data_IF_045964402610
#
_entry.id   IF_045964402610
#
_cell.length_a   1.000
_cell.length_b   1.000
_cell.length_c   1.000
_cell.angle_alpha   90.00
_cell.angle_beta   90.00
_cell.angle_gamma   90.00
#
_symmetry.space_group_name_H-M   'P 1'
#
loop_
_entity.id
_entity.type
_entity.pdbx_description
1 polymer ?
#
# COMPACT_ATOMS: atom_id res chain seq x y z
N UNK A 1 22.12 -27.19 47.15
CA UNK A 1 21.13 -26.27 45.97
C UNK A 1 22.31 -26.48 44.96
N UNK A 2 21.33 -27.40 44.23
CA UNK A 2 22.69 -27.00 43.23
C UNK A 2 21.96 -25.60 42.19
N UNK A 3 21.92 -24.61 41.82
CA UNK A 3 21.47 -23.32 40.64
C UNK A 3 22.77 -23.85 39.30
N UNK A 4 21.51 -24.54 38.20
CA UNK A 4 21.79 -24.46 37.09
C UNK A 4 21.68 -23.33 36.10
N UNK A 5 22.58 -22.64 35.47
CA UNK A 5 23.11 -21.39 35.04
C UNK A 5 22.50 -22.10 33.43
N UNK A 6 21.29 -21.95 33.07
CA UNK A 6 20.95 -22.10 31.75
C UNK A 6 20.95 -20.64 30.37
N UNK A 7 22.75 -20.50 30.12
CA UNK A 7 22.50 -19.64 28.86
C UNK A 7 21.99 -20.03 27.44
N UNK A 8 21.08 -18.97 27.42
CA UNK A 8 19.90 -19.03 26.56
C UNK A 8 21.18 -18.13 25.52
N UNK A 9 21.50 -19.61 24.05
CA UNK A 9 22.33 -18.93 23.33
C UNK A 9 21.59 -18.19 21.89
N UNK A 10 21.26 -16.95 21.75
CA UNK A 10 20.45 -16.11 21.30
C UNK A 10 20.70 -16.27 19.96
N UNK A 11 20.73 -17.51 18.74
CA UNK A 11 20.97 -17.61 17.41
C UNK A 11 20.39 -16.40 16.50
N UNK A 12 20.78 -14.91 16.38
CA UNK A 12 20.76 -14.09 15.39
C UNK A 12 20.81 -14.14 13.85
N UNK A 13 19.54 -15.09 13.20
CA UNK A 13 19.80 -15.35 12.04
C UNK A 13 19.73 -14.22 11.35
N UNK A 14 21.09 -13.76 11.16
CA UNK A 14 21.24 -12.59 9.71
C UNK A 14 20.61 -12.73 8.49
N UNK A 15 19.46 -12.69 8.03
CA UNK A 15 19.42 -12.43 6.61
C UNK A 15 19.91 -11.79 5.96
N UNK A 16 21.16 -12.74 4.93
CA UNK A 16 21.74 -11.88 4.22
C UNK A 16 20.61 -11.25 3.07
N UNK A 17 20.87 -9.66 2.97
CA UNK A 17 20.39 -8.84 2.23
C UNK A 17 21.38 -9.09 0.65
N UNK A 18 20.62 -9.50 -0.33
CA UNK A 18 21.68 -10.03 -1.74
C UNK A 18 21.69 -8.72 -2.08
N UNK A 19 22.44 -8.02 -2.23
CA UNK A 19 22.51 -6.74 -3.21
C UNK A 19 21.90 -6.97 -4.23
N UNK A 20 20.89 -6.39 -5.05
CA UNK A 20 20.53 -6.35 -6.33
C UNK A 20 21.21 -6.07 -7.09
N UNK A 21 22.11 -6.75 -7.87
CA UNK A 21 23.19 -6.32 -8.91
C UNK A 21 22.43 -5.22 -10.37
N UNK A 22 22.58 -4.13 -10.49
CA UNK A 22 21.98 -3.35 -10.98
C UNK A 22 23.03 -3.41 -12.62
N UNK A 23 22.61 -3.35 -13.57
CA UNK A 23 22.67 -2.73 -15.14
C UNK A 23 23.55 -1.85 -15.07
N UNK A 24 25.11 -1.75 -15.66
CA UNK A 24 25.98 -0.76 -15.85
C UNK A 24 25.91 -0.36 -17.47
N UNK A 25 25.64 0.70 -17.55
CA UNK A 25 26.36 1.35 -19.21
C UNK A 25 27.28 2.16 -18.60
N UNK A 26 28.34 1.73 -19.34
CA UNK A 26 29.42 2.43 -20.24
C UNK A 26 29.73 3.86 -20.89
N UNK A 27 30.69 4.23 -20.85
CA UNK A 27 30.92 5.78 -21.65
C UNK A 27 30.88 5.59 -23.07
N UNK A 28 30.89 4.33 -23.13
CA UNK A 28 30.74 4.08 -24.72
C UNK A 28 29.19 3.75 -25.21
N UNK A 29 28.27 4.29 -24.15
CA UNK A 29 26.77 3.60 -24.07
C UNK A 29 26.38 2.30 -24.28
N UNK A 30 27.32 1.21 -23.68
CA UNK A 30 27.21 -0.32 -23.93
C UNK A 30 26.45 -0.63 -22.11
N UNK A 31 25.46 -1.28 -22.37
CA UNK A 31 24.91 -2.26 -21.04
C UNK A 31 25.36 -3.33 -20.86
N UNK A 32 25.62 -3.61 -19.31
CA UNK A 32 26.12 -4.73 -19.33
C UNK A 32 25.23 -5.16 -17.84
N UNK A 33 24.86 -6.67 -18.22
CA UNK A 33 23.89 -6.90 -17.46
C UNK A 33 24.90 -7.60 -16.36
N UNK A 34 24.74 -8.02 -15.07
CA UNK A 34 24.97 -8.97 -13.82
C UNK A 34 24.95 -10.21 -14.94
N UNK A 35 26.68 -10.92 -14.52
CA UNK A 35 27.37 -12.11 -15.02
C UNK A 35 27.90 -12.07 -16.72
N UNK A 36 27.89 -11.16 -17.10
CA UNK A 36 28.22 -10.61 -18.68
C UNK A 36 29.91 -10.95 -18.67
N UNK A 37 30.58 -10.86 -19.48
CA UNK A 37 32.39 -11.14 -19.79
C UNK A 37 32.83 -9.82 -19.28
N UNK A 38 31.93 -8.61 -19.77
CA UNK A 38 32.71 -7.27 -19.49
C UNK A 38 32.03 -6.91 -17.82
N UNK A 39 31.23 -7.25 -17.37
CA UNK A 39 30.45 -6.23 -16.62
C UNK A 39 31.64 -6.46 -15.40
N UNK A 40 32.23 -7.15 -14.69
CA UNK A 40 33.44 -6.77 -13.62
C UNK A 40 34.29 -5.92 -14.03
N UNK A 41 34.68 -5.75 -15.40
CA UNK A 41 35.72 -4.67 -16.26
C UNK A 41 34.87 -3.40 -16.33
N UNK A 42 33.95 -2.81 -16.21
CA UNK A 42 33.25 -1.81 -15.91
C UNK A 42 33.05 -1.18 -14.84
N UNK A 43 34.09 -0.10 -14.67
CA UNK A 43 34.03 0.37 -13.69
C UNK A 43 33.68 1.53 -13.49
N UNK A 44 33.61 2.71 -14.43
CA UNK A 44 32.81 3.39 -14.62
C UNK A 44 31.87 3.65 -15.24
N UNK A 45 30.61 3.86 -14.79
CA UNK A 45 29.11 3.35 -15.35
C UNK A 45 28.11 4.20 -14.97
N UNK A 46 27.42 4.78 -15.28
CA UNK A 46 25.67 5.09 -15.31
C UNK A 46 24.62 3.58 -14.75
N UNK A 47 24.54 3.70 -13.71
CA UNK A 47 23.82 2.16 -13.01
C UNK A 47 22.17 2.27 -13.38
N UNK A 48 21.67 1.13 -13.87
CA UNK A 48 20.32 1.01 -14.49
C UNK A 48 19.53 -0.24 -13.38
N UNK A 49 17.99 -0.42 -12.99
CA UNK A 49 17.85 -1.36 -12.67
C UNK A 49 17.79 -2.52 -13.58
N UNK A 50 17.38 -2.06 -14.67
CA UNK A 50 16.76 -3.50 -15.78
C UNK A 50 17.59 -3.12 -17.33
N UNK A 51 18.41 -4.12 -17.74
CA UNK A 51 18.53 -3.57 -18.97
C UNK A 51 17.86 -2.98 -19.90
N UNK A 52 16.44 -3.39 -20.20
CA UNK A 52 15.40 -2.22 -20.72
C UNK A 52 15.54 -0.70 -20.44
N UNK A 53 15.36 -0.57 -19.34
CA UNK A 53 15.81 0.76 -18.36
C UNK A 53 17.27 1.48 -19.22
N UNK A 54 18.51 0.54 -19.42
CA UNK A 54 19.62 1.18 -20.10
C UNK A 54 19.29 1.02 -21.24
N UNK A 55 18.78 0.55 -22.33
CA UNK A 55 18.61 0.79 -23.57
C UNK A 55 17.78 1.87 -23.96
N UNK A 56 16.85 1.77 -23.27
CA UNK A 56 16.03 2.80 -23.77
C UNK A 56 16.68 4.60 -22.95
N UNK A 57 18.00 4.49 -22.28
CA UNK A 57 18.26 5.52 -22.44
C UNK A 57 19.58 6.00 -23.06
N UNK A 58 18.67 5.27 -24.68
CA UNK A 58 20.16 5.10 -25.35
C UNK A 58 20.94 4.72 -25.47
N UNK A 59 21.12 3.32 -24.19
CA UNK A 59 22.31 2.64 -24.45
C UNK A 59 22.32 1.21 -25.61
N UNK A 60 23.06 0.69 -25.99
CA UNK A 60 23.06 -0.35 -26.96
C UNK A 60 23.92 -1.57 -26.29
N UNK A 61 23.28 -2.88 -26.56
CA UNK A 61 24.45 -4.42 -26.30
C UNK A 61 25.56 -4.11 -26.72
N UNK A 62 26.35 -5.31 -26.23
CA UNK A 62 27.72 -5.24 -26.44
C UNK A 62 27.81 -6.02 -28.23
N UNK A 63 28.64 -5.89 -29.15
CA UNK A 63 28.35 -6.67 -30.05
C UNK A 63 28.20 -8.15 -30.39
N UNK A 64 27.62 -8.59 -31.29
CA UNK A 64 27.18 -9.97 -31.21
C UNK A 64 26.71 -10.67 -30.34
N UNK A 65 25.74 -10.00 -29.10
CA UNK A 65 24.66 -9.97 -27.99
C UNK A 65 23.32 -9.93 -28.29
N UNK A 66 22.36 -11.12 -28.47
CA UNK A 66 20.98 -10.48 -28.60
C UNK A 66 20.87 -10.61 -27.19
N UNK A 67 19.99 -9.49 -26.64
CA UNK A 67 19.18 -9.64 -25.56
C UNK A 67 17.32 -9.94 -25.95
N UNK A 68 17.29 -11.37 -26.03
CA UNK A 68 15.85 -11.13 -25.82
C UNK A 68 15.23 -10.13 -24.11
N UNK A 69 14.90 -9.82 -24.47
CA UNK A 69 13.77 -8.96 -23.16
C UNK A 69 13.39 -10.31 -22.31
N UNK A 70 13.55 -10.75 -21.60
CA UNK A 70 13.05 -11.45 -20.54
C UNK A 70 11.51 -10.49 -20.39
N UNK A 71 10.77 -10.43 -20.89
CA UNK A 71 9.53 -11.01 -20.95
C UNK A 71 9.26 -10.53 -19.35
N UNK A 72 9.17 -9.68 -19.04
CA UNK A 72 8.35 -10.08 -17.68
C UNK A 72 7.78 -11.26 -17.97
N UNK A 73 7.40 -12.17 -16.51
CA UNK A 73 6.65 -13.11 -17.22
C UNK A 73 5.72 -13.01 -17.40
N UNK A 74 5.31 -13.54 -18.50
CA UNK A 74 4.03 -13.44 -18.62
C UNK A 74 3.58 -14.07 -17.63
N UNK A 75 2.95 -13.58 -16.15
CA UNK A 75 2.03 -14.22 -15.39
C UNK A 75 0.88 -13.83 -16.32
N UNK A 76 0.05 -15.22 -17.04
CA UNK A 76 -0.79 -14.74 -17.76
C UNK A 76 -1.76 -13.86 -17.47
N UNK A 77 -2.17 -12.75 -18.31
CA UNK A 77 -3.27 -12.55 -17.77
C UNK A 77 -4.55 -13.84 -17.62
N UNK A 78 -4.11 -14.17 -16.27
CA UNK A 78 -4.89 -14.56 -15.21
C UNK A 78 -6.06 -12.89 -15.44
N UNK A 79 -7.03 -13.22 -16.18
CA UNK A 79 -7.79 -12.22 -16.47
C UNK A 79 -8.05 -11.94 -14.94
N UNK A 80 -7.80 -10.76 -14.28
CA UNK A 80 -7.82 -10.50 -12.92
C UNK A 80 -9.12 -10.36 -12.75
N UNK A 81 -9.83 -10.90 -11.94
CA UNK A 81 -11.23 -10.69 -12.41
C UNK A 81 -11.81 -9.51 -12.30
N UNK A 82 -13.02 -9.00 -12.57
CA UNK A 82 -13.43 -7.75 -13.04
C UNK A 82 -13.75 -7.32 -11.55
N UNK A 83 -12.93 -6.36 -11.28
CA UNK A 83 -13.38 -5.89 -9.82
C UNK A 83 -14.46 -5.85 -9.49
N UNK A 84 -14.98 -6.32 -8.56
CA UNK A 84 -16.21 -5.41 -7.97
C UNK A 84 -16.13 -5.51 -6.37
N UNK A 85 -16.59 -4.18 -5.88
CA UNK A 85 -16.33 -4.33 -4.67
C UNK A 85 -17.11 -5.13 -3.57
N UNK A 86 -17.74 -5.77 -3.53
CA UNK A 86 -18.56 -6.94 -2.90
C UNK A 86 -17.74 -7.91 -2.77
N UNK A 87 -16.21 -7.99 -3.26
CA UNK A 87 -15.19 -8.78 -3.24
C UNK A 87 -14.49 -8.52 -1.96
N UNK A 88 -14.88 -7.46 -1.35
CA UNK A 88 -14.23 -6.56 -0.17
C UNK A 88 -15.33 -6.85 1.12
N UNK A 89 -16.38 -7.73 0.81
CA UNK A 89 -17.59 -7.40 1.58
C UNK A 89 -18.46 -6.91 1.23
N UNK A 90 -19.63 -7.09 1.72
CA UNK A 90 -21.12 -6.27 1.74
C UNK A 90 -21.39 -4.83 1.65
N UNK A 91 -19.99 -4.26 2.34
CA UNK A 91 -20.23 -2.68 3.50
C UNK A 91 -19.64 -3.13 4.74
N UNK A 92 -19.68 -2.10 5.47
CA UNK A 92 -18.75 -1.84 6.76
C UNK A 92 -19.64 -2.92 7.54
N UNK A 93 -18.20 -4.21 8.24
CA UNK A 93 -18.87 -5.32 9.06
C UNK A 93 -19.21 -4.80 10.51
N UNK A 94 -19.73 -5.37 10.94
CA UNK A 94 -20.58 -5.55 12.23
C UNK A 94 -20.21 -6.63 12.77
N UNK A 95 -18.93 -6.56 13.76
CA UNK A 95 -18.05 -8.17 13.80
C UNK A 95 -18.78 -8.73 14.95
N UNK A 96 -19.13 -7.65 15.89
CA UNK A 96 -19.46 -8.17 17.26
C UNK A 96 -21.03 -8.03 17.73
N UNK A 97 -21.70 -7.92 16.34
CA UNK A 97 -23.73 -7.53 16.27
C UNK A 97 -23.47 -6.70 17.12
N UNK A 98 -23.13 -5.69 17.55
CA UNK A 98 -23.63 -4.79 18.56
C UNK A 98 -24.67 -3.49 18.08
N UNK A 99 -24.63 -3.45 16.33
CA UNK A 99 -25.44 -2.66 15.39
C UNK A 99 -24.60 -1.43 14.85
N UNK A 100 -23.59 -1.14 15.55
CA UNK A 100 -22.25 0.02 15.33
C UNK A 100 -21.22 -0.95 14.16
N UNK A 101 -21.74 -0.73 13.00
CA UNK A 101 -21.06 -1.24 12.21
C UNK A 101 -19.17 -0.54 12.04
N UNK A 102 -18.12 -0.91 11.50
CA UNK A 102 -16.98 -0.36 11.03
C UNK A 102 -17.19 1.30 10.97
N UNK A 103 -17.83 1.59 10.10
CA UNK A 103 -18.40 3.61 9.80
C UNK A 103 -18.44 4.25 11.25
N UNK A 104 -19.52 3.67 11.75
CA UNK A 104 -19.82 3.65 13.14
C UNK A 104 -18.67 3.99 14.44
N UNK A 105 -18.01 2.92 14.35
CA UNK A 105 -16.59 2.64 15.51
C UNK A 105 -15.56 3.49 14.95
N UNK A 106 -15.11 3.72 13.64
CA UNK A 106 -14.34 4.43 13.12
C UNK A 106 -14.79 6.15 13.42
N UNK A 107 -16.34 6.65 13.21
CA UNK A 107 -16.58 7.91 13.78
C UNK A 107 -16.35 7.95 15.30
N UNK A 108 -16.84 7.32 16.33
CA UNK A 108 -16.81 6.82 17.47
C UNK A 108 -15.21 7.16 17.98
N UNK A 109 -14.48 6.28 17.25
CA UNK A 109 -12.92 5.87 17.99
C UNK A 109 -12.20 7.50 17.40
N UNK A 110 -12.49 8.12 15.83
CA UNK A 110 -11.54 9.14 15.74
C UNK A 110 -12.17 10.50 15.95
N UNK A 111 -13.16 10.75 16.72
CA UNK A 111 -13.77 11.65 17.73
C UNK A 111 -12.78 11.92 18.42
N UNK A 112 -12.42 13.26 18.62
CA UNK A 112 -11.82 14.05 20.09
C UNK A 112 -12.43 14.75 21.00
N UNK A 113 -13.70 14.44 20.78
CA UNK A 113 -14.09 14.67 22.09
C UNK A 113 -15.66 13.82 22.01
N UNK A 114 -16.71 13.30 22.98
CA UNK A 114 -17.90 12.90 22.95
C UNK A 114 -18.72 12.79 22.20
N UNK A 115 -19.14 11.73 21.34
CA UNK A 115 -19.76 11.70 20.20
C UNK A 115 -21.49 12.06 20.43
N UNK A 116 -21.84 12.06 19.47
CA UNK A 116 -23.79 12.03 20.23
C UNK A 116 -24.17 11.27 18.97
N UNK A 117 -25.30 10.20 19.84
CA UNK A 117 -25.99 9.54 18.91
C UNK A 117 -27.63 10.23 18.52
N UNK A 118 -28.08 9.06 17.34
CA UNK A 118 -29.51 9.85 17.36
C UNK A 118 -30.53 9.08 18.13
N UNK A 119 -30.25 8.05 18.68
CA UNK A 119 -30.90 7.36 19.39
C UNK A 119 -30.20 6.68 20.81
N UNK A 120 -30.74 6.40 22.04
CA UNK A 120 -30.77 5.74 23.39
C UNK A 120 -29.64 4.48 22.47
N UNK A 121 -30.08 3.69 21.70
CA UNK A 121 -29.52 2.52 20.94
C UNK A 121 -28.31 2.59 20.46
N UNK A 122 -27.75 3.82 20.34
CA UNK A 122 -26.33 4.60 20.13
C UNK A 122 -25.75 3.69 18.94
N UNK A 123 -26.58 3.22 17.96
CA UNK A 123 -26.48 2.87 16.56
C UNK A 123 -25.52 3.33 15.52
N UNK A 124 -26.12 4.87 15.78
CA UNK A 124 -25.61 5.42 14.65
C UNK A 124 -25.57 7.13 15.55
N UNK A 125 -23.67 7.55 14.83
CA UNK A 125 -23.42 8.74 15.05
C UNK A 125 -24.03 10.10 14.73
N UNK A 126 -24.25 11.00 15.35
CA UNK A 126 -24.42 12.16 14.26
C UNK A 126 -23.75 13.14 14.54
N UNK A 127 -23.14 13.42 15.49
CA UNK A 127 -22.26 14.91 16.01
C UNK A 127 -20.76 14.18 16.64
N UNK A 128 -20.24 14.43 16.27
CA UNK A 128 -19.06 14.54 17.11
C UNK A 128 -17.69 15.68 17.08
N UNK A 129 -16.43 15.36 17.57
CA UNK A 129 -15.52 16.24 16.91
C UNK A 129 -14.59 15.89 16.13
N UNK A 130 -14.10 15.74 14.91
CA UNK A 130 -13.23 15.35 13.84
C UNK A 130 -11.92 16.39 13.62
N UNK A 131 -11.38 15.99 13.37
CA UNK A 131 -9.99 16.49 12.35
C UNK A 131 -9.57 15.75 10.92
N UNK A 132 -10.04 16.64 9.87
CA UNK A 132 -9.47 15.53 9.00
C UNK A 132 -8.43 15.56 8.81
N UNK A 133 -8.13 14.11 7.98
CA UNK A 133 -6.27 14.35 7.69
C UNK A 133 -6.06 14.80 6.36
N UNK A 134 -7.13 14.93 5.73
CA UNK A 134 -6.90 15.68 4.31
C UNK A 134 -6.72 16.98 4.18
N UNK A 135 -7.33 17.81 5.07
CA UNK A 135 -7.77 19.06 4.85
C UNK A 135 -7.25 19.78 6.34
N UNK A 136 -7.14 19.22 7.22
CA UNK A 136 -7.14 19.86 9.00
C UNK A 136 -8.39 20.57 9.41
N UNK A 137 -9.50 20.63 8.31
CA UNK A 137 -10.83 21.09 8.89
C UNK A 137 -11.16 19.93 10.12
N UNK A 138 -11.81 20.82 11.03
CA UNK A 138 -12.55 20.55 12.09
C UNK A 138 -13.93 19.96 11.52
N UNK A 139 -14.44 19.07 11.47
CA UNK A 139 -15.68 18.93 11.26
C UNK A 139 -16.60 18.55 12.47
N UNK A 140 -17.84 18.74 12.67
CA UNK A 140 -18.51 17.98 13.82
C UNK A 140 -19.95 17.39 13.41
N UNK A 141 -20.39 17.56 12.02
CA UNK A 141 -21.58 17.09 11.19
C UNK A 141 -21.16 15.95 11.29
N UNK A 142 -21.43 14.10 11.31
CA UNK A 142 -20.93 12.78 10.51
C UNK A 142 -21.63 12.79 9.39
N UNK A 143 -22.97 13.34 9.47
CA UNK A 143 -23.52 13.24 7.73
C UNK A 143 -22.91 14.10 6.96
N UNK A 144 -21.23 15.15 7.14
CA UNK A 144 -20.73 15.70 6.08
C UNK A 144 -19.07 14.68 6.22
N UNK A 145 -19.12 13.76 6.58
CA UNK A 145 -17.51 13.02 7.00
C UNK A 145 -18.35 11.43 5.84
N UNK A 146 -17.57 11.01 5.04
CA UNK A 146 -16.93 9.87 4.49
C UNK A 146 -15.95 8.90 4.91
N UNK A 147 -16.30 8.00 5.69
CA UNK A 147 -14.91 6.91 6.07
C UNK A 147 -14.52 6.56 4.69
N UNK A 148 -12.96 6.95 4.44
CA UNK A 148 -12.66 6.65 3.47
C UNK A 148 -11.46 5.37 3.94
N UNK A 149 -10.89 4.86 2.76
CA UNK A 149 -9.76 3.90 2.62
C UNK A 149 -8.72 4.90 2.42
N UNK A 150 -7.72 4.79 3.13
CA UNK A 150 -6.19 5.76 2.17
C UNK A 150 -5.50 4.49 1.49
N UNK A 151 -5.85 3.31 1.40
CA UNK A 151 -5.36 2.72 0.23
C UNK A 151 -6.68 2.26 -0.21
N UNK A 152 -7.52 2.80 -1.67
CA UNK A 152 -8.45 2.41 -2.01
C UNK A 152 -8.75 0.98 -2.63
N UNK A 153 -9.54 -0.03 -1.97
CA UNK A 153 -9.98 -1.10 -2.39
C UNK A 153 -10.11 -1.73 -4.19
N UNK A 154 -10.50 -0.60 -5.11
CA UNK A 154 -10.03 -0.49 -6.48
C UNK A 154 -8.38 -0.89 -6.55
N UNK A 155 -7.93 0.17 -5.71
CA UNK A 155 -6.50 0.42 -5.87
C UNK A 155 -5.78 -0.93 -5.60
N UNK A 156 -6.22 -1.10 -4.33
CA UNK A 156 -5.42 -2.36 -3.58
C UNK A 156 -5.65 -4.08 -4.54
N UNK A 157 -6.76 -3.81 -5.03
CA UNK A 157 -7.24 -5.04 -6.32
C UNK A 157 -5.78 -5.22 -7.34
N UNK A 158 -6.32 -3.81 -7.84
CA UNK A 158 -5.05 -4.14 -8.86
C UNK A 158 -3.32 -4.14 -8.61
N UNK A 159 -3.18 -4.37 -7.42
CA UNK A 159 -2.26 -3.95 -6.99
C UNK A 159 -1.64 -5.18 -5.86
N UNK A 160 -2.53 -6.67 -6.24
CA UNK A 160 -1.89 -7.42 -5.52
C UNK A 160 -3.75 -8.51 -4.40
N UNK A 161 -4.55 -7.54 -4.47
CA UNK A 161 -5.59 -7.90 -3.60
C UNK A 161 -6.47 -8.91 -4.67
N UNK A 162 -6.43 -9.18 -5.22
CA UNK A 162 -7.46 -9.55 -6.18
C UNK A 162 -6.72 -11.29 -6.24
N UNK A 163 -6.04 -11.47 -5.55
CA UNK A 163 -5.28 -13.21 -5.14
C UNK A 163 -5.53 -13.43 -3.93
N UNK A 164 -5.83 -12.29 -2.96
CA UNK A 164 -6.20 -12.57 -1.66
C UNK A 164 -7.22 -13.42 -1.18
N UNK A 165 -7.82 -14.19 -0.08
CA UNK A 165 -8.79 -14.97 0.26
C UNK A 165 -9.32 -14.00 0.89
N UNK A 166 -11.18 -14.46 0.54
CA UNK A 166 -12.46 -13.35 0.61
C UNK A 166 -12.45 -12.53 2.09
N UNK A 167 -12.06 -12.93 2.90
CA UNK A 167 -11.85 -13.18 4.81
C UNK A 167 -10.74 -12.05 4.53
N UNK A 168 -9.29 -12.07 3.90
CA UNK A 168 -8.30 -10.83 4.32
C UNK A 168 -8.81 -9.52 3.00
N UNK A 169 -9.64 -9.97 2.42
CA UNK A 169 -10.37 -8.63 1.64
C UNK A 169 -11.35 -8.02 2.41
N UNK A 170 -11.95 -8.47 2.78
CA UNK A 170 -13.10 -8.08 4.22
C UNK A 170 -12.04 -7.56 5.09
N UNK A 171 -11.12 -8.03 5.84
CA UNK A 171 -10.33 -7.63 6.81
C UNK A 171 -9.35 -6.23 6.54
N UNK A 172 -9.01 -6.27 5.60
CA UNK A 172 -8.36 -4.77 4.52
C UNK A 172 -9.29 -3.73 4.34
N UNK A 173 -10.65 -4.17 4.31
CA UNK A 173 -11.80 -3.34 3.84
C UNK A 173 -12.33 -2.94 5.62
N UNK A 174 -12.06 -3.41 6.84
CA UNK A 174 -12.74 -2.92 7.74
C UNK A 174 -11.47 -2.12 9.10
N UNK A 175 -10.22 -2.80 8.61
CA UNK A 175 -8.81 -2.71 9.53
C UNK A 175 -8.96 -1.07 9.43
N UNK A 176 -9.18 -0.56 10.67
CA UNK A 176 -9.04 0.83 11.19
C UNK A 176 -7.84 1.42 10.48
N UNK A 177 -6.57 0.84 10.37
CA UNK A 177 -5.41 1.56 10.04
C UNK A 177 -5.32 2.02 8.59
N UNK A 178 -6.33 1.22 8.12
CA UNK A 178 -6.62 1.62 6.48
C UNK A 178 -7.48 3.02 6.56
N UNK A 179 -8.36 2.98 7.69
CA UNK A 179 -9.71 3.83 7.41
C UNK A 179 -9.41 5.45 8.48
N UNK A 180 -10.03 6.03 7.13
CA UNK A 180 -10.13 8.00 8.08
C UNK A 180 -11.81 8.31 7.71
N UNK A 181 -11.56 9.34 8.54
CA UNK A 181 -12.62 10.28 8.43
C UNK A 181 -12.46 11.77 7.97
N UNK A 182 -13.37 11.84 6.81
CA UNK A 182 -12.89 13.10 5.96
C UNK A 182 -13.85 13.57 4.96
N UNK A 183 -13.87 14.87 4.29
CA UNK A 183 -14.75 14.95 3.48
C UNK A 183 -15.09 14.52 2.44
N UNK A 184 -16.77 14.43 2.14
CA UNK A 184 -16.93 13.92 1.12
C UNK A 184 -16.55 14.51 -0.13
N UNK A 185 -16.22 15.53 -0.23
CA UNK A 185 -15.87 15.93 -1.15
C UNK A 185 -14.95 15.83 -1.83
N UNK A 186 -13.65 15.50 -0.97
CA UNK A 186 -11.94 14.61 -0.91
C UNK A 186 -12.31 13.68 -0.87
N UNK A 187 -12.77 12.73 -0.77
CA UNK A 187 -13.40 11.45 -1.04
C UNK A 187 -13.25 11.06 -2.22
N UNK A 188 -14.70 11.56 -2.89
CA UNK A 188 -15.38 11.30 -4.08
C UNK A 188 -14.26 12.38 -5.34
N UNK A 189 -13.02 13.20 -4.93
CA UNK A 189 -12.07 13.89 -5.54
C UNK A 189 -11.11 12.95 -5.84
N UNK A 190 -10.54 11.64 -4.47
CA UNK A 190 -9.06 10.90 -4.46
C UNK A 190 -10.23 9.51 -5.20
N UNK A 191 -11.13 9.67 -5.43
CA UNK A 191 -11.68 8.14 -5.72
C UNK A 191 -11.01 6.67 -5.67
N UNK A 192 -10.26 6.12 -6.85
CA UNK A 192 -9.82 4.67 -6.22
C UNK A 192 -8.06 5.08 -6.85
N UNK A 193 -7.38 6.48 -7.00
CA UNK A 193 -6.10 6.78 -7.05
C UNK A 193 -5.25 6.16 -6.54
N UNK A 194 -4.10 6.19 -6.82
CA UNK A 194 -2.72 5.83 -6.16
C UNK A 194 -2.46 7.15 -5.73
N UNK A 195 -1.01 7.51 -5.29
CA UNK A 195 -0.01 8.51 -4.74
C UNK A 195 0.43 9.35 -6.00
N UNK A 196 0.61 9.02 -7.15
CA UNK A 196 0.95 9.49 -8.08
C UNK A 196 -0.14 10.03 -9.00
N UNK A 197 -1.66 10.03 -8.03
CA UNK A 197 -2.75 10.26 -9.33
C UNK A 197 -3.04 11.25 -8.27
N UNK A 198 -3.41 10.83 -6.95
CA UNK A 198 -4.02 12.06 -5.73
C UNK A 198 -3.27 12.21 -4.14
N UNK A 199 -3.13 13.48 -4.31
CA UNK A 199 -2.76 13.88 -2.68
C UNK A 199 -3.48 14.35 -2.17
N UNK A 200 -3.92 14.28 -0.65
CA UNK A 200 -3.94 15.64 -0.07
C UNK A 200 -4.30 16.85 0.36
N UNK A 201 -4.90 17.98 -0.28
CA UNK A 201 -4.50 19.36 0.36
C UNK A 201 -3.66 20.06 1.09
N UNK A 202 -3.47 18.67 2.40
CA UNK A 202 -2.85 18.89 3.50
C UNK A 202 -1.87 17.55 3.93
N UNK A 203 -1.26 17.54 5.03
CA UNK A 203 -0.83 16.10 5.63
C UNK A 203 -0.39 15.15 4.21
N UNK A 204 0.22 15.38 3.52
CA UNK A 204 0.73 14.69 2.27
C UNK A 204 1.96 13.75 3.10
N UNK A 205 2.38 13.96 3.96
CA UNK A 205 3.48 13.16 4.19
C UNK A 205 2.97 12.12 5.27
N UNK A 206 2.29 12.83 6.18
CA UNK A 206 1.38 11.32 6.73
C UNK A 206 0.64 10.26 6.05
N UNK A 207 0.06 11.04 4.66
CA UNK A 207 -0.72 10.18 4.01
C UNK A 207 -0.17 9.35 3.56
N UNK A 208 1.33 9.50 2.62
CA UNK A 208 2.40 8.66 1.84
C UNK A 208 3.02 8.00 3.22
N UNK A 209 3.14 8.28 4.16
CA UNK A 209 3.57 7.29 5.60
C UNK A 209 2.65 6.58 5.50
N UNK A 210 1.32 6.72 5.93
CA UNK A 210 0.53 5.46 6.17
C UNK A 210 0.07 5.04 4.76
N UNK A 211 -0.26 5.32 3.43
CA UNK A 211 -0.23 4.54 2.67
C UNK A 211 1.01 3.47 2.29
N UNK A 212 2.33 3.61 2.51
CA UNK A 212 3.52 2.52 2.65
C UNK A 212 3.61 1.97 3.30
N UNK A 213 3.04 2.34 4.58
CA UNK A 213 2.55 1.43 5.83
C UNK A 213 1.51 0.20 5.30
N UNK A 214 0.34 0.26 4.56
CA UNK A 214 -0.55 -0.47 4.46
C UNK A 214 -0.09 -0.72 3.60
N UNK A 215 0.67 -0.82 2.59
CA UNK A 215 0.71 -1.50 0.93
C UNK A 215 1.68 -2.95 2.11
N UNK A 216 2.94 -2.58 3.09
CA UNK A 216 3.73 -3.37 3.48
C UNK A 216 2.80 -4.16 4.47
N UNK A 217 2.11 -4.03 5.51
CA UNK A 217 1.25 -5.16 6.48
C UNK A 217 0.72 -6.07 5.62
N UNK A 218 0.27 -5.55 3.97
CA UNK A 218 -1.18 -6.24 2.87
C UNK A 218 -0.29 -6.83 1.98
N UNK A 219 1.05 -6.09 2.14
CA UNK A 219 1.83 -7.09 0.73
C UNK A 219 1.42 -6.64 -0.65
N UNK A 220 0.34 -5.41 -0.67
CA UNK A 220 0.51 -4.80 -2.17
C UNK A 220 1.40 -4.08 -2.75
N UNK A 221 1.92 -4.49 -3.98
CA UNK A 221 2.71 -3.72 -5.10
C UNK A 221 2.57 -2.25 -5.89
#
# INVERSE_FOLDING_TARGET
>A
MKVILLTLCLCLSISASWAQELVKKSKSAICHAPGTQYYSRTKNFTPYDTLDQCLASGGRLPKGQSYTPQSKPKVALETSAKYSRDEFGRGWADEDKDCQNTRQEILISLSTAPVRFSDDRECRVTFGRWISMYSGEVIFDASKLDIDHIVPLKWAWDHGADKWGKEKRERFANDPINLVAVEASLNRQKGAKGLDEWLPPKNEIQYKSRFNRILKLYGLK
#
